data_IF_440700665874
#
_entry.id   IF_440700665874
#
_cell.length_a   1.000
_cell.length_b   1.000
_cell.length_c   1.000
_cell.angle_alpha   90.00
_cell.angle_beta   90.00
_cell.angle_gamma   90.00
#
_symmetry.space_group_name_H-M   'P 1'
#
loop_
_entity.id
_entity.type
_entity.pdbx_description
1 polymer ?
#
# COMPACT_ATOMS: atom_id res chain seq x y z
N UNK A 1 -14.31 3.29 22.98
CA UNK A 1 -14.38 3.53 21.43
C UNK A 1 -13.82 4.61 21.16
N UNK A 2 -12.48 4.51 20.13
CA UNK A 2 -11.71 6.25 20.02
C UNK A 2 -12.65 6.02 18.46
N UNK A 3 -13.45 7.10 18.09
CA UNK A 3 -13.67 7.97 16.95
C UNK A 3 -12.60 8.14 15.64
N UNK A 4 -12.94 7.54 14.85
CA UNK A 4 -11.95 7.59 13.73
C UNK A 4 -12.51 9.14 12.87
N UNK A 5 -12.20 9.81 13.68
CA UNK A 5 -11.95 11.45 12.76
C UNK A 5 -11.49 11.09 11.16
N UNK A 6 -12.04 11.24 10.30
CA UNK A 6 -12.05 10.94 8.73
C UNK A 6 -11.22 12.47 8.56
N UNK A 7 -10.82 13.46 9.10
CA UNK A 7 -10.03 14.49 9.04
C UNK A 7 -9.27 14.46 7.36
N UNK A 8 -9.81 15.24 6.75
CA UNK A 8 -9.77 15.07 4.74
C UNK A 8 -8.28 15.99 4.57
N UNK A 9 -6.98 15.45 5.46
CA UNK A 9 -5.67 15.83 5.10
C UNK A 9 -4.77 15.01 4.88
N UNK A 10 -5.01 13.92 5.31
CA UNK A 10 -4.18 12.98 5.48
C UNK A 10 -4.46 11.83 4.46
N UNK A 11 -3.79 11.66 2.79
CA UNK A 11 -4.30 10.28 2.41
C UNK A 11 -3.32 9.65 1.92
N UNK A 12 -2.10 10.38 1.78
CA UNK A 12 -0.47 9.67 1.48
C UNK A 12 0.44 9.72 2.08
N UNK A 13 1.14 9.07 2.36
CA UNK A 13 2.99 8.69 2.98
C UNK A 13 3.54 9.92 3.35
N UNK A 14 3.30 10.95 2.19
CA UNK A 14 4.07 12.17 2.15
C UNK A 14 3.30 12.52 3.09
N UNK A 15 2.23 12.74 3.05
CA UNK A 15 1.35 14.07 4.37
C UNK A 15 1.98 13.72 5.93
N UNK A 16 2.48 12.24 5.96
CA UNK A 16 2.77 12.12 7.29
C UNK A 16 4.20 12.62 7.16
N UNK A 17 5.08 12.38 6.41
CA UNK A 17 6.43 12.76 6.34
C UNK A 17 6.29 14.23 6.64
N UNK A 18 5.35 15.48 6.18
CA UNK A 18 5.60 16.63 6.13
C UNK A 18 5.06 17.21 7.69
N UNK A 19 4.32 16.12 7.85
CA UNK A 19 3.72 16.32 9.81
C UNK A 19 5.04 16.27 10.61
N UNK A 20 5.95 15.10 9.93
CA UNK A 20 7.07 14.50 11.12
C UNK A 20 8.21 15.80 11.04
N UNK A 21 8.39 16.51 9.60
CA UNK A 21 9.23 17.15 9.68
C UNK A 21 8.72 18.64 9.99
N UNK A 22 7.88 18.96 10.49
CA UNK A 22 7.48 19.87 11.15
C UNK A 22 7.76 19.91 12.97
N UNK A 23 8.11 18.66 13.58
CA UNK A 23 8.51 18.44 14.52
C UNK A 23 7.79 17.90 15.47
N UNK A 24 6.44 17.08 14.95
CA UNK A 24 5.35 16.45 15.22
C UNK A 24 5.57 15.12 15.48
N UNK A 25 5.41 14.44 16.40
CA UNK A 25 6.06 12.69 16.53
C UNK A 25 5.14 12.57 15.82
N UNK A 26 5.15 11.14 14.68
CA UNK A 26 4.69 10.15 14.22
C UNK A 26 4.97 9.04 14.28
N UNK A 27 3.91 7.91 14.25
CA UNK A 27 4.09 6.28 14.63
C UNK A 27 3.40 5.70 13.35
N UNK A 28 4.15 4.72 13.16
CA UNK A 28 3.46 4.12 11.94
C UNK A 28 3.53 2.73 12.08
N UNK A 29 2.24 2.15 12.09
CA UNK A 29 2.46 0.74 11.71
C UNK A 29 1.83 0.37 10.59
N UNK A 30 2.34 -1.15 10.09
CA UNK A 30 2.33 -1.74 8.74
C UNK A 30 1.47 -2.87 8.71
N UNK A 31 0.44 -3.40 8.14
CA UNK A 31 -0.06 -4.19 7.87
C UNK A 31 0.16 -4.65 5.97
N UNK A 32 0.62 -5.73 6.56
CA UNK A 32 0.73 -6.49 4.62
C UNK A 32 -0.33 -7.24 4.26
N UNK A 33 -1.35 -7.35 3.20
CA UNK A 33 -1.99 -8.39 2.64
C UNK A 33 -1.75 -8.25 1.05
N UNK A 34 -2.73 -9.79 1.03
CA UNK A 34 -2.21 -10.54 -0.35
C UNK A 34 -3.87 -9.91 -0.57
N UNK A 35 -4.50 -9.45 -1.94
CA UNK A 35 -5.92 -9.23 -2.22
C UNK A 35 -6.07 -9.73 -3.87
N UNK A 36 -7.24 -10.79 -3.96
CA UNK A 36 -7.65 -10.74 -5.24
C UNK A 36 -9.03 -10.54 -6.07
N UNK A 37 -8.39 -9.99 -6.77
CA UNK A 37 -9.03 -8.90 -7.72
C UNK A 37 -9.51 -9.22 -8.86
N UNK A 38 -11.11 -9.07 -9.54
CA UNK A 38 -11.17 -9.50 -10.80
C UNK A 38 -11.17 -8.10 -12.06
N UNK A 39 -9.96 -8.26 -13.02
CA UNK A 39 -9.94 -6.73 -14.10
C UNK A 39 -10.25 -7.31 -15.19
N UNK A 40 -11.68 -6.47 -15.00
CA UNK A 40 -12.27 -6.51 -16.85
C UNK A 40 -11.42 -5.60 -17.49
N UNK A 41 -11.53 -6.19 -18.56
CA UNK A 41 -10.70 -5.66 -19.58
C UNK A 41 -11.68 -5.83 -21.07
N UNK A 42 -11.96 -4.39 -21.48
CA UNK A 42 -12.63 -4.38 -22.60
C UNK A 42 -11.88 -4.21 -23.78
N UNK A 43 -12.10 -5.39 -24.94
CA UNK A 43 -11.47 -5.40 -25.87
C UNK A 43 -11.55 -3.71 -26.98
N UNK A 44 -10.91 -3.05 -27.66
CA UNK A 44 -10.95 -1.99 -28.42
C UNK A 44 -12.14 -2.57 -29.97
N UNK A 45 -12.22 -3.45 -30.00
CA UNK A 45 -12.35 -4.12 -31.48
C UNK A 45 -13.73 -5.25 -31.24
N UNK A 46 -14.89 -4.78 -31.42
CA UNK A 46 -16.02 -5.48 -31.48
C UNK A 46 -16.25 -6.74 -31.32
N UNK A 47 -16.32 -7.62 -30.70
CA UNK A 47 -17.72 -8.31 -30.35
C UNK A 47 -17.45 -8.54 -28.35
N UNK A 48 -18.51 -8.74 -27.71
CA UNK A 48 -19.15 -8.57 -26.58
C UNK A 48 -19.03 -9.78 -25.40
N UNK A 49 -17.52 -9.18 -25.26
CA UNK A 49 -16.70 -10.94 -24.14
C UNK A 49 -15.85 -9.83 -23.81
N UNK A 50 -16.13 -9.43 -22.75
CA UNK A 50 -15.29 -8.95 -21.62
C UNK A 50 -14.77 -10.31 -20.94
N UNK A 51 -13.40 -10.32 -21.30
CA UNK A 51 -12.63 -10.94 -20.49
C UNK A 51 -12.41 -10.77 -19.23
N UNK A 52 -12.78 -11.52 -17.90
CA UNK A 52 -12.20 -10.74 -16.94
C UNK A 52 -11.49 -12.44 -16.31
N UNK A 53 -10.33 -11.51 -16.00
CA UNK A 53 -8.87 -12.41 -15.77
C UNK A 53 -8.71 -11.97 -14.16
N UNK A 54 -8.43 -13.03 -13.55
CA UNK A 54 -8.35 -13.01 -12.55
C UNK A 54 -7.03 -12.70 -12.07
N UNK A 55 -7.04 -11.92 -10.77
CA UNK A 55 -5.67 -11.06 -10.42
C UNK A 55 -5.35 -11.08 -9.25
N UNK A 56 -4.60 -10.49 -8.46
CA UNK A 56 -3.99 -10.04 -7.03
C UNK A 56 -3.07 -9.04 -7.12
N UNK A 57 -3.95 -8.10 -6.25
CA UNK A 57 -2.60 -7.35 -5.62
C UNK A 57 -1.79 -7.20 -4.36
N UNK A 58 -0.62 -6.79 -3.94
CA UNK A 58 0.22 -6.64 -2.91
C UNK A 58 -0.21 -5.63 -2.24
N UNK A 59 -0.91 -5.35 -0.78
CA UNK A 59 -1.32 -4.36 -0.55
C UNK A 59 -0.42 -3.68 0.97
N UNK A 60 0.03 -2.26 0.76
CA UNK A 60 0.64 -2.37 2.18
C UNK A 60 -0.46 -1.37 2.91
N UNK A 61 -1.27 -2.05 4.22
CA UNK A 61 -2.16 -1.27 4.91
C UNK A 61 -1.59 -0.11 5.99
N UNK A 62 -1.31 0.90 5.86
CA UNK A 62 -0.42 1.77 6.69
C UNK A 62 -1.43 2.56 8.08
N UNK A 63 -1.08 2.42 9.28
CA UNK A 63 -1.65 3.19 10.31
C UNK A 63 -0.52 4.07 11.32
N UNK A 64 -1.23 4.99 10.51
CA UNK A 64 -0.50 6.21 11.20
C UNK A 64 -1.28 6.91 12.67
N UNK A 65 -0.28 7.45 13.47
CA UNK A 65 -0.93 7.58 15.24
C UNK A 65 0.09 9.50 14.99
N UNK A 66 -0.62 10.15 15.31
CA UNK A 66 0.03 11.81 14.78
C UNK A 66 -0.84 12.44 16.55
N UNK A 67 -0.28 12.43 17.97
CA UNK A 67 -1.18 12.82 18.64
C UNK A 67 -1.96 11.65 19.28
N UNK A 68 -2.98 12.28 19.15
CA UNK A 68 -4.67 11.26 19.66
C UNK A 68 -5.29 11.17 18.68
N UNK A 69 -4.83 11.31 17.30
CA UNK A 69 -5.73 10.55 15.87
C UNK A 69 -4.97 9.82 15.36
N UNK A 70 -5.55 8.90 14.72
CA UNK A 70 -5.28 7.83 13.83
C UNK A 70 -5.91 7.81 12.54
N UNK A 71 -4.79 7.92 11.42
CA UNK A 71 -5.01 7.60 10.15
C UNK A 71 -4.73 6.18 9.60
N UNK A 72 -5.44 6.00 8.23
CA UNK A 72 -5.43 5.17 7.57
C UNK A 72 -5.17 5.15 6.65
N UNK A 73 -3.75 4.61 5.41
CA UNK A 73 -3.04 4.67 4.71
C UNK A 73 -3.07 3.55 3.25
N UNK A 74 -3.76 3.03 2.32
CA UNK A 74 -3.67 1.63 1.85
C UNK A 74 -3.08 2.34 0.17
N UNK A 75 -1.51 1.56 0.16
CA UNK A 75 -1.07 1.54 -0.69
C UNK A 75 -0.47 0.31 -1.66
N UNK A 76 -0.90 0.23 -2.79
CA UNK A 76 -1.21 -1.30 -3.51
C UNK A 76 0.94 -0.63 -4.07
N UNK A 77 1.29 -2.00 -3.74
CA UNK A 77 2.90 -2.05 -4.51
C UNK A 77 2.80 -3.24 -5.32
N UNK A 78 1.92 -3.83 -5.80
CA UNK A 78 1.82 -5.21 -7.24
C UNK A 78 0.61 -5.06 -7.32
N UNK A 79 0.46 -5.16 -8.72
CA UNK A 79 -0.49 -5.99 -9.22
C UNK A 79 -0.49 -7.03 -10.11
N UNK A 80 -0.80 -8.42 -9.83
CA UNK A 80 -0.34 -9.52 -10.62
C UNK A 80 -1.37 -10.43 -11.24
N UNK A 81 -0.87 -11.41 -11.82
CA UNK A 81 -2.46 -12.12 -12.20
C UNK A 81 -1.78 -13.22 -11.80
N UNK A 82 -3.14 -14.55 -11.54
CA UNK A 82 -3.18 -15.70 -11.45
C UNK A 82 -2.90 -16.43 -12.54
N UNK A 83 -2.17 -17.61 -11.56
CA UNK A 83 -1.95 -18.23 -13.26
C UNK A 83 -0.87 -18.00 -13.44
N UNK A 84 0.30 -17.13 -13.06
CA UNK A 84 1.56 -16.97 -13.68
C UNK A 84 2.53 -18.00 -13.42
N UNK A 85 3.46 -18.58 -13.66
CA UNK A 85 4.46 -19.36 -13.54
C UNK A 85 5.13 -18.75 -11.51
N UNK A 86 5.47 -19.71 -10.68
CA UNK A 86 6.24 -19.43 -9.44
C UNK A 86 7.55 -18.72 -9.38
N UNK A 87 8.30 -18.63 -10.73
CA UNK A 87 9.18 -17.62 -10.82
C UNK A 87 8.43 -16.00 -10.99
N UNK A 88 7.66 -16.72 -11.61
CA UNK A 88 7.32 -14.83 -11.68
C UNK A 88 6.50 -14.38 -10.61
N UNK A 89 5.91 -15.23 -9.70
CA UNK A 89 5.44 -14.74 -8.53
C UNK A 89 6.20 -14.64 -7.47
N UNK A 90 7.36 -14.84 -7.45
CA UNK A 90 8.47 -14.78 -6.32
C UNK A 90 9.11 -13.26 -7.34
N UNK A 91 9.36 -13.13 -8.41
CA UNK A 91 9.71 -11.98 -9.03
C UNK A 91 8.99 -10.65 -8.53
N UNK A 92 7.59 -11.08 -8.71
CA UNK A 92 6.62 -9.63 -8.42
C UNK A 92 6.67 -9.35 -6.83
N UNK A 93 6.83 -10.45 -5.92
CA UNK A 93 6.92 -10.35 -4.56
C UNK A 93 8.31 -9.50 -3.90
N UNK A 94 9.65 -9.67 -4.89
CA UNK A 94 11.02 -9.20 -4.34
C UNK A 94 10.52 -7.95 -5.13
N UNK A 95 9.82 -7.45 -6.09
CA UNK A 95 9.35 -6.27 -6.57
C UNK A 95 8.76 -5.75 -5.82
N UNK A 96 7.75 -6.21 -5.12
CA UNK A 96 6.79 -5.27 -3.69
C UNK A 96 7.69 -4.53 -3.10
N UNK A 97 8.80 -5.94 -2.47
CA UNK A 97 9.50 -5.61 -1.08
C UNK A 97 10.39 -4.77 -1.62
N UNK A 98 11.19 -5.01 -2.25
CA UNK A 98 12.06 -3.53 -2.89
C UNK A 98 11.21 -2.09 -3.08
N UNK A 99 10.35 -1.97 -3.35
CA UNK A 99 9.38 -0.43 -3.41
C UNK A 99 8.82 -0.09 -2.19
N UNK A 100 8.43 -1.58 -0.94
CA UNK A 100 8.67 -1.02 0.38
C UNK A 100 9.39 -0.45 1.04
N UNK A 101 11.01 -1.41 0.73
CA UNK A 101 11.72 -0.70 1.37
C UNK A 101 12.29 0.68 1.11
N UNK A 102 11.64 1.03 -0.08
CA UNK A 102 11.82 2.71 -0.37
C UNK A 102 11.07 3.48 0.45
N UNK A 103 10.03 2.97 0.73
CA UNK A 103 8.82 3.63 1.69
C UNK A 103 9.56 3.97 3.18
N UNK A 104 10.16 2.82 3.49
CA UNK A 104 10.76 2.49 5.04
C UNK A 104 11.65 3.52 4.83
N UNK A 105 12.67 3.41 3.66
CA UNK A 105 13.50 4.46 3.68
C UNK A 105 12.90 5.60 4.10
N UNK A 106 12.36 6.25 3.53
CA UNK A 106 11.78 8.01 3.59
C UNK A 106 11.35 7.90 4.87
N UNK A 107 10.18 7.03 5.52
CA UNK A 107 9.68 6.78 6.18
C UNK A 107 10.51 7.68 7.47
N UNK A 108 11.86 6.58 7.71
CA UNK A 108 12.82 6.65 8.87
C UNK A 108 13.54 8.14 8.53
N UNK A 109 13.81 8.02 7.41
CA UNK A 109 14.54 9.50 7.28
C UNK A 109 13.77 10.73 7.53
N UNK A 110 12.21 10.43 8.07
CA UNK A 110 11.50 11.72 8.12
C UNK A 110 11.69 11.23 10.01
N UNK A 111 12.35 10.48 10.44
CA UNK A 111 11.96 10.35 11.96
C UNK A 111 10.73 9.57 12.13
N UNK A 112 10.48 8.72 11.32
CA UNK A 112 8.76 7.73 12.05
C UNK A 112 9.26 6.71 11.98
N UNK A 113 9.01 6.14 13.26
CA UNK A 113 8.81 4.91 13.68
C UNK A 113 7.89 3.95 12.94
N UNK A 114 8.63 3.17 12.66
CA UNK A 114 7.75 1.77 11.52
C UNK A 114 8.56 0.51 11.73
N UNK A 115 7.97 -0.47 11.74
CA UNK A 115 8.37 -1.90 11.60
C UNK A 115 8.49 -2.62 10.30
N UNK A 116 9.61 -2.76 9.75
CA UNK A 116 9.78 -3.29 8.46
C UNK A 116 9.19 -4.75 8.20
N UNK A 117 8.44 -4.71 7.41
CA UNK A 117 7.61 -6.00 7.18
C UNK A 117 7.49 -6.09 5.64
N UNK A 118 7.37 -7.13 5.53
CA UNK A 118 7.27 -7.76 3.68
C UNK A 118 6.91 -8.79 3.50
N UNK A 119 6.27 -9.06 2.23
CA UNK A 119 4.87 -9.37 1.41
C UNK A 119 5.26 -11.07 1.35
#
# INVERSE_FOLDING_TARGET
MAEVIEKTGFQRLEDFILVSKEGKKVQADIELRKVTVKQKVHPETTEDTSTEIDAYMLIGDYVFRVGEDVYKVSKPYLLGFLGEPLDTIKLEKNIANERLKLDYGRLREAKIEIEEKYF
#
